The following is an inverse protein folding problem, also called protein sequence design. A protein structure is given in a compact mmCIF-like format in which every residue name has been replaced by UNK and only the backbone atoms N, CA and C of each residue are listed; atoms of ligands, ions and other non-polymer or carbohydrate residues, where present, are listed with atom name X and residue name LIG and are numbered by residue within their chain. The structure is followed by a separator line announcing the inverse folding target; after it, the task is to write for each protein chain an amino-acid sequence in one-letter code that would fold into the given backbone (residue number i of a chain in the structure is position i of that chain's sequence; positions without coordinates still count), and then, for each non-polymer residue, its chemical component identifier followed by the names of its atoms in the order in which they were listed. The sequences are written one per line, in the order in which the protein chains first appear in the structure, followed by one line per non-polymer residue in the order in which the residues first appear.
data_IF_975630510229
#
_entry.id   IF_975630510229
#
_cell.length_a   1.000
_cell.length_b   1.000
_cell.length_c   1.000
_cell.angle_alpha   90.00
_cell.angle_beta   90.00
_cell.angle_gamma   90.00
#
_symmetry.space_group_name_H-M   'P 1'
#
loop_
_entity.id
_entity.type
_entity.pdbx_description
1 polymer ?
#
# COMPACT_ATOMS: atom_id res chain seq x y z
N UNK A 1 -21.69 -34.31 1.41
CA UNK A 1 -20.24 -34.46 1.85
C UNK A 1 -18.94 -34.23 0.82
N UNK A 2 -18.65 -35.41 -0.30
CA UNK A 2 -17.85 -35.37 -0.93
C UNK A 2 -18.10 -34.11 -2.05
N UNK A 3 -19.05 -33.91 -2.59
CA UNK A 3 -19.11 -33.18 -3.88
C UNK A 3 -18.94 -31.94 -3.49
N UNK A 4 -19.41 -31.43 -2.09
CA UNK A 4 -19.34 -29.97 -1.65
C UNK A 4 -17.62 -29.55 -1.18
N UNK A 5 -16.93 -30.90 -0.67
CA UNK A 5 -15.34 -30.58 -0.42
C UNK A 5 -14.70 -30.40 -2.02
N UNK A 6 -14.98 -31.12 -2.86
CA UNK A 6 -14.51 -30.80 -4.27
C UNK A 6 -15.12 -29.82 -5.01
N UNK A 7 -16.19 -28.71 -4.70
CA UNK A 7 -16.53 -27.52 -5.01
C UNK A 7 -15.91 -26.50 -4.03
N UNK A 8 -15.41 -26.66 -3.06
CA UNK A 8 -14.74 -26.02 -2.07
C UNK A 8 -13.22 -25.96 -2.58
N UNK A 9 -12.50 -26.93 -3.35
CA UNK A 9 -11.51 -27.30 -3.59
C UNK A 9 -11.22 -26.20 -4.70
N UNK A 10 -11.95 -26.51 -5.81
CA UNK A 10 -12.20 -25.83 -7.24
C UNK A 10 -12.25 -24.14 -6.64
N UNK A 11 -13.18 -23.74 -5.83
CA UNK A 11 -12.86 -22.04 -5.29
C UNK A 11 -11.22 -22.06 -4.94
N UNK A 12 -10.89 -22.71 -4.07
CA UNK A 12 -9.43 -22.65 -3.83
C UNK A 12 -8.73 -22.06 -4.66
N UNK A 13 -8.92 -23.20 -5.59
CA UNK A 13 -7.85 -23.70 -6.94
C UNK A 13 -7.63 -21.78 -7.96
N UNK A 14 -9.11 -21.34 -7.64
CA UNK A 14 -9.47 -19.94 -8.32
C UNK A 14 -8.76 -18.98 -7.20
N UNK A 15 -8.94 -19.23 -6.23
CA UNK A 15 -8.73 -18.54 -5.25
C UNK A 15 -6.92 -18.14 -5.17
N UNK A 16 -6.32 -18.76 -5.38
CA UNK A 16 -4.77 -19.71 -5.36
C UNK A 16 -4.20 -19.01 -6.74
N UNK A 17 -5.27 -17.99 -7.60
CA UNK A 17 -4.86 -17.79 -8.46
C UNK A 17 -4.73 -16.50 -9.18
N UNK A 18 -6.05 -15.62 -7.94
CA UNK A 18 -5.97 -14.60 -7.70
C UNK A 18 -4.40 -13.51 -8.11
N UNK A 19 -4.69 -12.76 -8.82
CA UNK A 19 -4.03 -11.29 -8.97
C UNK A 19 -3.64 -10.79 -8.08
N UNK A 20 -3.22 -10.91 -7.35
CA UNK A 20 -2.45 -9.37 -6.00
C UNK A 20 -1.68 -8.82 -6.49
N UNK A 21 -1.53 -8.10 -7.15
CA UNK A 21 -1.07 -6.39 -7.63
C UNK A 21 -2.17 -5.88 -7.97
N UNK A 22 -3.57 -6.22 -8.78
CA UNK A 22 -4.89 -5.37 -8.35
C UNK A 22 -5.25 -5.38 -7.46
N UNK A 23 -4.79 -4.80 -6.48
CA UNK A 23 -5.18 -4.83 -5.01
C UNK A 23 -7.38 -5.12 -4.74
N UNK A 24 -7.44 -3.80 -5.28
CA UNK A 24 -9.59 -3.84 -5.27
C UNK A 24 -9.82 -5.07 -6.23
N UNK A 25 -9.55 -5.56 -6.96
CA UNK A 25 -9.85 -6.60 -7.80
C UNK A 25 -9.77 -7.91 -6.82
N UNK A 26 -8.40 -8.24 -6.54
CA UNK A 26 -8.11 -9.58 -5.63
C UNK A 26 -9.16 -9.08 -4.52
N UNK A 27 -9.56 -8.10 -3.17
CA UNK A 27 -9.90 -8.06 -2.93
C UNK A 27 -11.57 -8.51 -3.03
N UNK A 28 -12.35 -7.88 -4.67
CA UNK A 28 -13.47 -7.74 -4.41
C UNK A 28 -13.52 -9.52 -5.18
N UNK A 29 -12.84 -10.06 -6.03
CA UNK A 29 -12.70 -11.46 -6.22
C UNK A 29 -12.76 -12.60 -4.85
N UNK A 30 -11.91 -12.11 -3.85
CA UNK A 30 -11.71 -13.41 -2.63
C UNK A 30 -13.43 -12.89 -1.92
N UNK A 31 -14.00 -11.71 -1.74
CA UNK A 31 -15.45 -11.72 -1.19
C UNK A 31 -15.93 -12.49 -1.71
N UNK A 32 -16.22 -12.50 -3.61
CA UNK A 32 -17.28 -12.87 -3.59
C UNK A 32 -16.92 -15.01 -4.02
N UNK A 33 -15.61 -15.19 -3.60
CA UNK A 33 -15.30 -16.46 -3.27
C UNK A 33 -15.80 -16.97 -1.80
N UNK A 34 -15.20 -16.24 -1.25
CA UNK A 34 -16.10 -15.92 0.79
C UNK A 34 -17.44 -16.35 0.47
N UNK A 35 -18.16 -15.67 -0.03
CA UNK A 35 -19.76 -15.78 -0.42
C UNK A 35 -20.19 -17.01 -0.90
N UNK A 36 -19.55 -17.76 -1.97
CA UNK A 36 -19.75 -18.96 -2.65
C UNK A 36 -19.46 -19.99 -1.81
N UNK A 37 -18.29 -20.10 -0.91
CA UNK A 37 -17.48 -20.87 0.17
C UNK A 37 -18.92 -21.16 0.91
N UNK A 38 -19.31 -19.96 1.74
CA UNK A 38 -20.56 -20.40 2.72
C UNK A 38 -21.74 -20.85 2.14
N UNK A 39 -22.01 -20.61 0.48
CA UNK A 39 -22.75 -21.27 0.18
C UNK A 39 -22.75 -22.49 -0.10
N UNK A 40 -21.91 -23.06 -0.47
CA UNK A 40 -21.69 -25.01 -0.66
C UNK A 40 -21.96 -25.65 0.43
N UNK A 41 -21.78 -24.94 1.92
CA UNK A 41 -21.99 -25.58 3.19
C UNK A 41 -21.16 -26.18 4.06
N UNK A 42 -21.60 -27.47 5.03
CA UNK A 42 -20.80 -28.02 5.38
C UNK A 42 -19.73 -29.27 4.85
N UNK A 43 -18.52 -29.48 4.73
CA UNK A 43 -17.90 -30.91 4.69
C UNK A 43 -17.52 -31.39 5.81
N UNK A 44 -16.59 -32.54 5.48
CA UNK A 44 -16.34 -33.60 6.76
C UNK A 44 -15.10 -33.13 7.79
N UNK A 45 -15.00 -32.92 8.91
CA UNK A 45 -14.13 -32.35 9.63
C UNK A 45 -12.58 -32.32 9.26
N UNK A 46 -12.04 -33.42 8.79
CA UNK A 46 -10.55 -33.54 7.92
C UNK A 46 -10.58 -32.65 6.86
N UNK A 47 -11.46 -32.69 5.75
CA UNK A 47 -11.46 -31.75 4.71
C UNK A 47 -11.77 -30.51 5.21
N UNK A 48 -12.49 -30.10 5.94
CA UNK A 48 -12.93 -28.59 6.47
C UNK A 48 -11.50 -27.93 7.24
N UNK A 49 -10.63 -28.80 7.91
CA UNK A 49 -9.79 -28.28 8.70
C UNK A 49 -8.71 -27.65 6.91
N UNK A 50 -8.34 -28.46 6.25
CA UNK A 50 -7.24 -28.76 5.11
C UNK A 50 -7.76 -27.53 4.39
N UNK A 51 -8.78 -27.25 3.62
CA UNK A 51 -9.56 -26.30 3.14
C UNK A 51 -9.50 -24.84 3.55
N UNK A 52 -10.01 -25.03 4.90
CA UNK A 52 -10.01 -23.44 5.99
C UNK A 52 -8.27 -22.74 5.44
N UNK A 53 -7.80 -24.01 6.30
CA UNK A 53 -6.21 -23.27 5.81
C UNK A 53 -5.79 -22.78 4.88
N UNK A 54 -6.16 -23.37 3.69
CA UNK A 54 -5.40 -22.85 2.68
C UNK A 54 -6.59 -21.80 1.92
N UNK A 55 -7.80 -21.54 2.08
CA UNK A 55 -8.46 -20.33 2.67
C UNK A 55 -7.72 -19.36 2.97
N UNK A 56 -7.55 -19.58 4.49
CA UNK A 56 -6.66 -18.84 5.21
C UNK A 56 -5.13 -17.76 4.55
N UNK A 57 -4.55 -18.72 4.03
CA UNK A 57 -3.18 -18.58 3.62
C UNK A 57 -3.54 -17.56 2.08
N UNK A 58 -4.38 -17.65 1.68
CA UNK A 58 -4.93 -16.79 0.27
C UNK A 58 -5.45 -15.71 0.80
N UNK A 59 -6.52 -15.78 1.52
CA UNK A 59 -6.60 -14.38 2.13
C UNK A 59 -5.84 -13.24 2.97
N UNK A 60 -4.32 -13.84 3.65
CA UNK A 60 -3.52 -13.45 4.04
C UNK A 60 -2.46 -12.62 3.10
N UNK A 61 -2.48 -13.53 1.97
CA UNK A 61 -1.75 -12.78 0.98
C UNK A 61 -2.45 -11.77 0.16
N UNK A 62 -3.45 -11.81 -0.13
CA UNK A 62 -4.13 -10.76 -0.83
C UNK A 62 -4.10 -9.63 0.26
N UNK A 63 -4.38 -9.58 1.75
CA UNK A 63 -4.42 -8.73 2.68
C UNK A 63 -2.94 -8.12 2.69
N UNK A 64 -2.01 -9.21 3.11
CA UNK A 64 -0.54 -8.44 2.98
C UNK A 64 -0.09 -7.83 1.72
N UNK A 65 -0.59 -8.08 0.54
CA UNK A 65 -0.51 -7.23 -0.98
C UNK A 65 -1.02 -5.85 -0.57
N UNK A 66 -1.83 -5.69 -0.13
CA UNK A 66 -2.10 -4.27 -0.18
C UNK A 66 -2.21 -3.39 1.06
N UNK A 67 -1.32 -4.34 2.74
CA UNK A 67 -0.85 -3.28 3.40
C UNK A 67 0.44 -3.18 2.73
N UNK A 68 0.70 -3.82 1.51
CA UNK A 68 2.17 -2.87 1.37
C UNK A 68 2.08 -1.43 0.22
N UNK A 69 0.75 -1.66 0.39
CA UNK A 69 0.38 -0.29 -0.51
C UNK A 69 -0.50 0.48 -0.66
N UNK A 70 -0.80 0.39 1.08
CA UNK A 70 -0.97 1.48 2.04
C UNK A 70 -0.12 2.62 2.80
N UNK A 71 0.01 3.42 1.79
CA UNK A 71 1.13 4.61 2.09
C UNK A 71 -0.58 5.50 2.83
N UNK A 72 -0.25 6.01 3.92
CA UNK A 72 -0.71 6.63 4.86
C UNK A 72 -1.00 7.91 4.02
N UNK A 73 -2.31 8.28 3.40
CA UNK A 73 -2.49 9.24 2.51
C UNK A 73 -2.38 10.52 3.41
N UNK A 74 -2.45 10.97 4.64
CA UNK A 74 -1.69 11.99 4.92
C UNK A 74 -0.26 12.45 5.92
N UNK A 75 0.40 11.42 5.68
CA UNK A 75 1.74 11.41 5.69
C UNK A 75 2.04 11.84 4.18
N UNK A 76 1.88 11.03 3.18
CA UNK A 76 1.87 11.71 1.90
C UNK A 76 1.70 13.16 1.75
N UNK A 77 0.31 13.50 1.96
CA UNK A 77 -0.06 15.25 1.89
C UNK A 77 1.07 16.09 2.80
N UNK A 78 1.86 15.60 4.15
CA UNK A 78 2.87 16.13 4.79
C UNK A 78 3.96 16.05 3.74
N UNK A 79 4.29 15.08 3.10
CA UNK A 79 5.95 15.12 2.45
C UNK A 79 5.53 15.74 1.49
N UNK A 80 4.27 16.08 1.23
CA UNK A 80 3.92 17.16 -0.63
C UNK A 80 4.58 18.44 0.05
N UNK A 81 3.71 18.92 1.16
CA UNK A 81 3.69 19.63 1.85
C UNK A 81 5.35 20.75 2.12
N UNK A 82 6.13 19.46 2.65
CA UNK A 82 7.42 19.93 2.94
C UNK A 82 8.01 20.11 1.71
N UNK A 83 7.76 19.15 0.32
CA UNK A 83 8.06 19.92 -0.60
C UNK A 83 8.30 20.88 -1.31
N UNK A 84 6.99 21.08 -1.28
CA UNK A 84 6.85 22.71 -1.78
C UNK A 84 7.20 24.04 -1.23
N UNK A 85 7.49 23.63 0.13
CA UNK A 85 8.11 24.71 0.86
C UNK A 85 9.42 24.70 0.42
N UNK A 86 10.64 23.69 0.59
CA UNK A 86 11.94 23.74 -0.15
C UNK A 86 12.05 24.31 -1.94
N UNK A 87 10.71 23.77 -2.82
CA UNK A 87 10.40 24.23 -3.52
C UNK A 87 10.47 26.07 -3.94
N UNK A 88 9.57 26.18 -2.71
CA UNK A 88 9.51 27.89 -2.82
C UNK A 88 10.91 28.66 -2.44
N UNK A 89 11.52 28.01 -1.49
CA UNK A 89 12.73 29.03 -0.85
C UNK A 89 13.85 28.55 -2.00
N UNK A 90 14.12 27.55 -2.71
CA UNK A 90 14.82 27.41 -3.99
C UNK A 90 14.90 28.25 -5.39
N UNK A 91 13.42 28.75 -5.81
CA UNK A 91 12.78 29.67 -6.27
C UNK A 91 12.99 30.89 -5.86
N UNK A 92 12.85 31.22 -4.33
CA UNK A 92 13.68 32.61 -3.78
C UNK A 92 15.37 32.85 -3.95
N UNK A 93 16.19 31.44 -3.84
CA UNK A 93 16.89 31.49 -3.99
C UNK A 93 18.12 31.70 -5.66
N UNK A 94 16.76 31.54 -6.78
CA UNK A 94 17.55 31.43 -7.85
C UNK A 94 17.35 33.04 -8.36
N UNK A 95 15.27 33.59 -7.93
CA UNK A 95 15.66 35.27 -7.62
C UNK A 95 16.78 36.06 -7.40
N UNK A 96 16.94 35.78 -6.04
CA UNK A 96 17.84 36.56 -5.43
C UNK A 96 19.20 36.22 -6.21
N UNK A 97 19.34 35.19 -6.52
CA UNK A 97 20.79 35.08 -7.24
C UNK A 97 21.07 35.62 -8.79
N UNK A 98 20.13 35.82 -9.47
CA UNK A 98 19.55 36.98 -10.50
C UNK A 98 19.63 37.58 -10.11
N UNK A 99 19.25 38.42 -9.01
CA UNK A 99 19.35 39.60 -9.20
C UNK A 99 20.80 40.17 -7.90
N UNK A 100 21.72 39.23 -8.23
CA UNK A 100 23.23 39.57 -7.72
C UNK A 100 23.01 39.83 -6.17
N UNK A 101 22.11 39.02 -5.52
CA UNK A 101 22.32 39.06 -4.05
C UNK A 101 22.71 38.04 -3.55
N UNK A 102 23.85 37.64 -3.46
CA UNK A 102 24.27 35.97 -3.41
C UNK A 102 23.94 35.94 -1.39
N UNK A 103 24.00 36.41 -0.72
CA UNK A 103 23.91 36.49 0.71
C UNK A 103 22.46 36.17 0.50
N UNK A 104 21.65 36.59 0.08
CA UNK A 104 20.06 36.15 0.22
C UNK A 104 19.61 34.46 -0.45
N UNK A 105 20.53 34.28 -1.50
CA UNK A 105 20.39 33.14 -2.62
C UNK A 105 20.73 32.40 -1.81
N UNK A 106 22.29 32.47 -0.53
CA UNK A 106 22.63 31.47 -0.13
C UNK A 106 21.62 30.89 1.07
N UNK A 107 21.40 31.85 2.03
CA UNK A 107 20.46 31.56 2.92
C UNK A 107 19.23 30.81 2.48
N UNK A 108 18.76 31.25 1.81
CA UNK A 108 17.39 30.66 0.78
C UNK A 108 17.50 29.68 0.39
N UNK A 109 19.16 28.71 0.02
CA UNK A 109 18.99 27.52 -0.76
C UNK A 109 19.51 26.52 0.81
N UNK A 110 19.97 27.53 1.38
CA UNK A 110 20.32 26.81 2.97
C UNK A 110 19.06 26.07 3.67
N UNK A 111 17.90 26.97 3.77
CA UNK A 111 16.74 26.58 4.09
C UNK A 111 15.85 25.64 3.00
N UNK A 112 15.97 25.78 1.88
CA UNK A 112 15.41 24.84 0.96
C UNK A 112 15.97 23.32 1.38
N UNK A 113 17.81 23.42 1.43
CA UNK A 113 18.05 21.79 1.82
C UNK A 113 17.27 21.80 2.94
N UNK A 114 17.00 22.32 4.12
CA UNK A 114 16.64 21.80 5.49
C UNK A 114 15.41 21.19 5.65
N UNK A 115 14.64 21.87 4.30
CA UNK A 115 13.01 21.60 4.19
C UNK A 115 13.18 20.33 3.08
N UNK A 116 14.06 20.13 2.46
CA UNK A 116 14.16 18.91 1.62
C UNK A 116 14.57 17.90 2.54
N UNK A 117 15.03 17.77 3.29
CA UNK A 117 15.70 16.22 4.32
C UNK A 117 14.58 16.55 5.33
N UNK A 118 13.07 17.11 5.95
CA UNK A 118 12.33 16.92 6.59
C UNK A 118 11.35 16.54 5.59
N UNK A 119 11.06 16.64 4.02
CA UNK A 119 10.31 15.81 3.21
C UNK A 119 10.66 14.60 2.64
N UNK A 120 11.83 14.30 2.75
CA UNK A 120 12.51 13.33 2.68
C UNK A 120 12.33 12.48 3.59
N UNK A 121 13.38 12.51 5.08
CA UNK A 121 12.76 11.72 6.26
C UNK A 121 10.76 11.75 6.73
N UNK A 122 10.21 12.37 5.98
CA UNK A 122 8.23 12.29 5.98
C UNK A 122 8.44 11.03 5.27
N UNK A 123 9.13 11.22 3.86
CA UNK A 123 8.99 9.86 2.66
C UNK A 123 9.50 8.84 3.51
N UNK A 124 10.50 8.73 3.87
CA UNK A 124 11.46 7.83 4.32
C UNK A 124 10.48 7.05 5.66
N UNK A 125 9.75 7.53 6.36
CA UNK A 125 8.89 7.24 7.21
C UNK A 125 7.21 6.86 6.91
N UNK A 126 6.80 6.87 5.77
CA UNK A 126 6.36 6.60 5.15
C UNK A 126 6.18 4.65 4.66
N UNK A 127 7.36 4.65 4.05
CA UNK A 127 8.02 3.53 3.32
C UNK A 127 8.59 2.49 4.94
N UNK A 128 9.16 3.02 5.85
CA UNK A 128 9.50 2.71 7.30
C UNK A 128 8.15 2.08 7.94
N UNK A 129 7.37 1.17 7.91
CA UNK A 129 6.23 0.83 8.86
C UNK A 129 6.88 0.86 10.54
N UNK A 130 6.08 0.97 11.39
CA UNK A 130 6.47 1.04 12.59
C UNK A 130 6.45 -0.61 12.92
#
# INVERSE_FOLDING_TARGET
MRANADAKEALLAEAERLDTTNHEAARAALRSIAEKWDAIGKVSRERAAELERRLRAVEKKVREAGEADWSDPQARARAEQFRARAEQFEHQAEKAAAAGRTKEADEAKANAEQWRQWAEAAADALTRRP
#
